data_IF_080205087990
#
_entry.id   IF_080205087990
#
_cell.length_a   1.000
_cell.length_b   1.000
_cell.length_c   1.000
_cell.angle_alpha   90.00
_cell.angle_beta   90.00
_cell.angle_gamma   90.00
#
_symmetry.space_group_name_H-M   'P 1'
#
loop_
_entity.id
_entity.type
_entity.pdbx_description
1 polymer ?
#
# COMPACT_ATOMS: atom_id res chain seq x y z
N UNK A 1 5.96 7.02 5.26
CA UNK A 1 7.27 6.05 5.42
C UNK A 1 6.64 5.05 6.84
N UNK A 2 7.13 3.92 6.45
CA UNK A 2 7.24 2.48 7.31
C UNK A 2 8.41 1.92 8.23
N UNK A 3 8.40 1.16 9.45
CA UNK A 3 9.59 1.06 9.80
C UNK A 3 9.23 -0.11 10.03
N UNK A 4 10.02 -1.30 9.81
CA UNK A 4 10.11 -2.91 10.58
C UNK A 4 11.39 -3.07 11.05
N UNK A 5 11.66 -3.49 12.24
CA UNK A 5 12.84 -3.60 12.88
C UNK A 5 12.75 -4.93 13.38
N UNK A 6 13.57 -5.92 12.78
CA UNK A 6 13.89 -7.42 13.28
C UNK A 6 15.00 -7.38 13.53
N UNK A 7 15.55 -7.24 15.52
CA UNK A 7 16.87 -7.78 15.73
C UNK A 7 17.51 -6.44 15.78
N UNK A 8 18.92 -6.44 14.92
CA UNK A 8 19.63 -5.33 14.82
C UNK A 8 19.37 -4.42 13.59
N UNK A 9 18.35 -4.86 13.05
CA UNK A 9 17.64 -4.47 11.08
C UNK A 9 16.72 -3.70 11.39
N UNK A 10 16.86 -2.04 10.39
CA UNK A 10 15.57 -1.66 9.99
C UNK A 10 15.89 -2.14 8.68
N UNK A 11 14.24 -1.99 8.43
CA UNK A 11 13.72 -1.57 6.95
C UNK A 11 12.88 -0.37 7.08
N UNK A 12 12.90 0.41 6.44
CA UNK A 12 12.16 1.47 5.79
C UNK A 12 11.23 1.71 4.30
N UNK A 13 10.45 1.55 4.26
CA UNK A 13 9.56 1.92 3.45
C UNK A 13 9.15 3.29 3.75
N UNK A 14 8.65 3.84 1.92
CA UNK A 14 7.79 5.40 1.84
C UNK A 14 6.71 5.27 0.89
N UNK A 15 5.48 5.41 0.86
CA UNK A 15 4.71 6.06 -0.20
C UNK A 15 4.75 7.85 0.03
N UNK A 16 4.77 8.53 -0.90
CA UNK A 16 4.36 9.89 -0.69
C UNK A 16 3.84 10.14 -2.17
N UNK A 17 3.06 11.64 -2.29
CA UNK A 17 2.61 12.32 -3.77
C UNK A 17 3.29 13.85 -3.34
N UNK A 18 3.58 14.00 -5.03
CA UNK A 18 4.32 14.87 -5.13
C UNK A 18 3.99 15.58 -6.17
N UNK A 19 4.64 17.00 -6.65
CA UNK A 19 4.00 17.68 -7.53
C UNK A 19 3.94 17.18 -9.24
N UNK A 20 4.70 16.25 -9.66
CA UNK A 20 4.91 15.22 -10.79
C UNK A 20 4.22 14.47 -11.50
N UNK A 21 2.97 14.75 -10.61
CA UNK A 21 1.89 14.38 -11.87
C UNK A 21 1.60 15.10 -12.88
N UNK A 22 1.03 14.26 -13.64
CA UNK A 22 0.43 14.33 -14.82
C UNK A 22 -1.27 15.15 -14.36
N UNK A 23 -1.24 16.34 -14.85
CA UNK A 23 -2.95 16.38 -14.00
C UNK A 23 -3.41 16.44 -15.34
N UNK A 24 -4.17 15.42 -14.42
CA UNK A 24 -5.25 14.06 -15.37
C UNK A 24 -7.02 14.92 -15.16
N UNK A 25 -7.92 14.94 -15.98
CA UNK A 25 -9.23 15.08 -15.92
C UNK A 25 -9.99 14.06 -16.10
N UNK A 26 -10.88 13.92 -14.58
CA UNK A 26 -10.64 14.39 -13.67
C UNK A 26 -9.04 14.51 -12.98
N UNK A 27 -9.17 14.82 -11.66
CA UNK A 27 -7.89 15.07 -11.14
C UNK A 27 -7.94 13.54 -10.34
N UNK A 28 -6.92 12.67 -11.07
CA UNK A 28 -6.88 11.74 -10.14
C UNK A 28 -5.73 11.36 -10.01
N UNK A 29 -4.62 11.68 -8.97
CA UNK A 29 -3.66 11.18 -8.11
C UNK A 29 -2.23 12.65 -8.80
N UNK A 30 -2.46 13.18 -7.65
CA UNK A 30 -1.03 13.69 -7.41
C UNK A 30 -0.29 12.40 -7.63
N UNK A 31 0.72 12.94 -8.29
CA UNK A 31 2.03 12.00 -8.63
C UNK A 31 2.44 11.62 -7.55
N UNK A 32 2.07 10.07 -7.50
CA UNK A 32 2.35 9.16 -6.07
C UNK A 32 3.97 8.39 -6.09
N UNK A 33 4.78 8.70 -5.39
CA UNK A 33 6.14 7.96 -5.73
C UNK A 33 6.31 7.25 -4.64
N UNK A 34 6.27 5.68 -4.70
CA UNK A 34 7.28 4.38 -3.91
C UNK A 34 8.65 4.34 -4.08
N UNK A 35 8.84 4.15 -2.88
CA UNK A 35 10.39 3.87 -2.85
C UNK A 35 10.28 2.16 -3.06
N UNK A 36 9.90 1.60 -4.71
CA UNK A 36 9.33 0.15 -4.81
C UNK A 36 10.21 -0.82 -4.15
N UNK A 37 12.05 -0.60 -4.05
CA UNK A 37 12.59 -1.67 -3.07
C UNK A 37 12.50 -0.88 -1.74
N UNK A 38 11.95 -1.46 -0.72
CA UNK A 38 12.62 -1.35 0.88
C UNK A 38 13.92 -0.95 1.40
N UNK A 39 14.31 -0.23 1.81
CA UNK A 39 15.59 0.68 2.06
C UNK A 39 16.17 -0.08 3.44
N UNK A 40 17.22 -0.73 3.33
CA UNK A 40 17.71 -1.29 4.72
C UNK A 40 18.98 -0.87 5.36
N UNK A 41 18.66 -0.67 6.73
CA UNK A 41 19.45 -0.47 7.71
C UNK A 41 19.88 -1.18 8.97
N UNK A 42 20.87 -0.73 9.10
CA UNK A 42 21.55 -1.32 10.74
C UNK A 42 21.32 -0.54 11.48
N UNK A 43 20.73 -0.83 13.11
CA UNK A 43 20.83 0.11 14.13
C UNK A 43 22.14 -0.16 14.65
N UNK A 44 22.08 1.31 14.86
CA UNK A 44 23.84 0.95 16.25
C UNK A 44 23.23 0.67 17.47
N UNK A 45 24.24 0.70 18.62
CA UNK A 45 23.86 0.13 19.86
C UNK A 45 23.36 1.20 20.50
N UNK A 46 23.69 2.81 20.49
CA UNK A 46 23.04 4.04 20.93
C UNK A 46 21.01 3.75 19.98
N UNK A 47 20.83 3.26 19.61
CA UNK A 47 19.53 3.09 18.78
C UNK A 47 19.94 3.76 17.52
N UNK A 48 20.75 4.69 17.30
CA UNK A 48 20.61 5.49 15.92
C UNK A 48 20.94 3.99 14.73
N UNK A 49 19.90 5.05 13.79
CA UNK A 49 20.39 4.19 12.44
C UNK A 49 20.22 5.15 10.96
N UNK A 50 20.86 4.24 10.14
CA UNK A 50 20.79 4.95 8.45
C UNK A 50 20.48 3.94 7.63
N UNK A 51 19.14 4.22 6.86
CA UNK A 51 18.47 3.99 6.02
C UNK A 51 18.53 4.18 4.60
N UNK A 52 19.37 3.61 3.86
CA UNK A 52 19.30 4.48 2.10
C UNK A 52 18.55 3.36 1.27
N UNK A 53 18.58 4.00 -0.13
CA UNK A 53 17.94 3.20 -0.68
C UNK A 53 19.24 2.51 -1.75
N UNK A 54 19.24 1.56 -2.45
CA UNK A 54 20.76 0.93 -3.04
C UNK A 54 20.91 1.85 -4.19
N UNK A 55 22.36 2.44 -4.50
CA UNK A 55 22.57 3.37 -5.35
C UNK A 55 22.74 2.57 -6.51
N UNK A 56 21.63 1.71 -6.77
CA UNK A 56 21.50 0.98 -7.98
C UNK A 56 20.34 0.81 -8.61
N UNK A 57 19.40 1.84 -7.85
CA UNK A 57 18.21 2.28 -8.17
C UNK A 57 18.10 3.91 -8.79
N UNK A 58 18.34 3.79 -10.24
CA UNK A 58 18.21 5.33 -11.43
C UNK A 58 16.78 5.76 -11.29
N UNK A 59 17.11 7.24 -10.81
CA UNK A 59 16.21 8.47 -10.03
C UNK A 59 15.81 8.55 -8.97
N UNK A 60 15.59 7.46 -8.56
CA UNK A 60 15.35 7.92 -6.66
C UNK A 60 16.30 7.74 -5.78
N UNK A 61 16.06 8.20 -5.12
CA UNK A 61 16.93 8.28 -3.92
C UNK A 61 16.05 8.56 -2.66
N UNK A 62 16.65 7.63 -1.53
CA UNK A 62 16.20 7.97 0.14
C UNK A 62 16.99 7.56 1.14
N UNK A 63 17.06 8.57 1.71
CA UNK A 63 18.55 8.89 3.25
C UNK A 63 17.19 8.94 4.19
N UNK A 64 17.48 8.18 5.33
CA UNK A 64 16.61 8.26 6.46
C UNK A 64 17.83 8.16 7.85
N UNK A 65 18.01 8.80 8.56
CA UNK A 65 18.67 8.94 10.04
C UNK A 65 17.83 9.25 10.91
N UNK A 66 17.76 8.20 11.91
CA UNK A 66 16.75 8.20 13.19
C UNK A 66 17.33 7.66 13.85
N UNK A 67 16.42 7.67 15.46
CA UNK A 67 16.98 6.89 16.03
C UNK A 67 15.70 5.35 16.63
N UNK A 68 15.90 4.52 16.91
CA UNK A 68 14.50 3.68 17.12
C UNK A 68 13.98 3.97 18.48
N UNK A 69 12.97 4.09 19.25
CA UNK A 69 12.54 4.11 20.54
C UNK A 69 12.76 3.66 21.90
N UNK A 70 13.55 3.92 22.54
CA UNK A 70 14.18 3.01 24.03
C UNK A 70 12.98 2.56 25.02
N UNK A 71 11.92 3.13 24.24
CA UNK A 71 10.56 2.17 25.15
C UNK A 71 9.95 2.08 23.51
N UNK A 72 9.67 0.59 24.16
CA UNK A 72 8.39 -0.27 22.84
C UNK A 72 7.31 0.93 22.71
N UNK A 73 6.93 1.28 21.63
CA UNK A 73 5.62 1.99 21.44
C UNK A 73 5.54 3.63 21.63
N UNK A 74 6.64 4.43 21.62
CA UNK A 74 7.30 5.49 21.45
C UNK A 74 7.72 6.09 20.05
N UNK A 75 8.03 7.21 20.00
CA UNK A 75 7.93 7.78 18.48
C UNK A 75 9.05 7.58 17.87
N UNK A 76 9.24 6.90 16.90
CA UNK A 76 10.59 7.39 15.90
C UNK A 76 11.11 8.63 15.84
N UNK A 77 11.67 9.35 15.92
CA UNK A 77 11.86 10.59 14.92
C UNK A 77 13.55 10.30 14.14
N UNK A 78 13.73 11.74 13.84
CA UNK A 78 14.83 11.55 12.68
C UNK A 78 14.65 12.61 11.51
N UNK A 79 15.62 12.34 10.34
CA UNK A 79 15.91 13.38 9.55
C UNK A 79 15.44 12.40 8.00
N UNK A 80 14.92 12.84 6.97
CA UNK A 80 14.88 12.28 5.65
C UNK A 80 15.21 13.10 4.77
N UNK A 81 16.21 12.85 3.30
CA UNK A 81 16.42 13.55 2.49
C UNK A 81 15.76 12.35 1.11
N UNK A 82 14.97 12.72 -0.17
CA UNK A 82 14.34 11.85 -0.90
C UNK A 82 14.68 12.78 -2.15
N UNK A 83 14.83 11.88 -3.33
CA UNK A 83 15.22 12.65 -4.41
C UNK A 83 14.07 11.57 -5.72
N UNK A 84 13.69 12.16 -6.29
CA UNK A 84 12.65 11.55 -6.93
C UNK A 84 13.14 11.77 -9.06
N UNK A 85 12.84 11.08 -10.21
CA UNK A 85 13.15 11.74 -11.00
C UNK A 85 12.12 10.85 -11.85
N UNK A 86 11.22 11.74 -12.59
CA UNK A 86 10.05 11.15 -13.34
C UNK A 86 10.84 10.48 -14.45
N UNK A 87 10.43 9.48 -14.73
CA UNK A 87 11.07 8.29 -16.01
C UNK A 87 10.23 9.41 -17.41
N UNK A 88 9.16 9.75 -17.26
CA UNK A 88 8.33 10.24 -17.89
C UNK A 88 8.74 11.81 -18.13
N UNK A 89 9.16 12.81 -19.08
CA UNK A 89 8.65 13.82 -20.01
C UNK A 89 7.20 14.57 -19.17
N UNK A 90 7.75 15.31 -18.41
CA UNK A 90 6.40 15.90 -18.41
C UNK A 90 5.69 16.52 -19.54
N UNK A 91 4.24 16.31 -19.50
CA UNK A 91 3.78 17.20 -20.52
C UNK A 91 4.06 18.49 -21.05
N UNK A 92 4.32 19.08 -20.52
CA UNK A 92 4.38 21.04 -19.97
C UNK A 92 5.72 20.99 -20.37
N UNK A 93 6.89 20.25 -20.53
CA UNK A 93 8.06 20.77 -20.48
C UNK A 93 9.57 19.42 -21.73
N UNK A 94 9.06 18.73 -21.66
CA UNK A 94 9.65 17.75 -22.49
C UNK A 94 11.06 17.29 -21.68
N UNK A 95 11.07 17.67 -20.35
CA UNK A 95 12.10 16.96 -19.36
C UNK A 95 12.01 16.53 -17.92
N UNK A 96 12.67 15.59 -17.96
CA UNK A 96 12.28 14.81 -16.37
C UNK A 96 12.06 15.25 -15.46
N UNK A 97 11.04 15.43 -14.39
CA UNK A 97 10.56 16.21 -13.92
C UNK A 97 11.86 15.56 -12.48
N UNK A 98 12.41 16.52 -11.78
CA UNK A 98 13.61 16.00 -10.24
C UNK A 98 13.27 16.58 -9.58
N UNK A 99 12.68 16.43 -8.28
CA UNK A 99 12.20 16.72 -7.09
C UNK A 99 13.20 15.97 -5.92
N UNK A 100 13.68 16.96 -5.21
CA UNK A 100 14.03 16.69 -3.74
C UNK A 100 13.37 17.37 -3.12
N UNK A 101 13.37 16.17 -1.49
CA UNK A 101 12.14 16.66 -0.55
C UNK A 101 13.66 16.13 0.74
N UNK A 102 13.47 17.52 1.96
CA UNK A 102 13.88 16.95 2.76
C UNK A 102 13.31 17.37 4.08
N UNK A 103 13.74 17.23 5.26
CA UNK A 103 12.65 17.25 6.57
C UNK A 103 13.16 16.63 8.11
N UNK A 104 12.25 16.53 8.54
CA UNK A 104 12.09 15.76 10.17
C UNK A 104 11.10 15.20 9.89
N UNK A 105 11.45 14.11 10.36
CA UNK A 105 9.76 13.47 11.10
C UNK A 105 10.23 12.78 12.34
N UNK A 106 8.45 12.54 12.78
CA UNK A 106 7.98 11.76 13.97
C UNK A 106 7.42 10.17 13.02
N UNK A 107 7.68 9.33 13.99
CA UNK A 107 6.38 8.54 13.42
C UNK A 107 6.40 7.28 14.71
N UNK A 108 5.27 6.97 14.68
CA UNK A 108 4.40 5.95 15.79
C UNK A 108 4.62 5.21 14.96
N UNK A 109 4.52 3.43 15.67
CA UNK A 109 3.88 2.08 15.36
C UNK A 109 2.04 2.50 15.20
N UNK A 110 1.63 1.87 13.95
CA UNK A 110 0.34 1.64 13.93
C UNK A 110 -0.15 0.40 14.76
N UNK A 111 -1.25 0.56 15.45
CA UNK A 111 -2.10 -0.88 15.71
C UNK A 111 -1.71 -1.77 14.44
N UNK A 112 -1.15 -3.18 14.93
CA UNK A 112 -1.54 -4.06 13.65
C UNK A 112 -2.53 -4.60 12.86
N UNK A 113 -2.57 -4.24 11.79
CA UNK A 113 -4.12 -4.76 10.93
C UNK A 113 -4.94 -5.60 11.68
N UNK A 114 -6.19 -6.20 12.13
CA UNK A 114 -6.82 -7.08 12.94
C UNK A 114 -7.82 -6.85 12.79
N UNK A 115 -8.74 -7.10 12.12
CA UNK A 115 -10.39 -6.82 12.13
C UNK A 115 -11.48 -6.96 11.00
N UNK A 116 -12.56 -7.08 11.15
CA UNK A 116 -13.65 -6.96 10.08
C UNK A 116 -13.74 -5.64 9.86
N UNK A 117 -13.43 -5.43 8.58
CA UNK A 117 -13.61 -3.88 7.85
C UNK A 117 -14.81 -4.21 6.89
N UNK A 118 -15.80 -3.12 7.03
CA UNK A 118 -16.81 -3.13 5.84
C UNK A 118 -17.52 -1.63 5.49
N UNK A 119 -17.72 -1.66 4.15
CA UNK A 119 -18.08 -0.41 3.53
C UNK A 119 -18.92 -0.64 2.14
N UNK A 120 -19.14 0.20 1.78
CA UNK A 120 -20.29 0.70 0.77
C UNK A 120 -19.83 1.25 -0.59
N UNK A 121 -19.87 0.60 -2.02
CA UNK A 121 -19.49 1.45 -3.10
C UNK A 121 -20.09 1.26 -3.92
N UNK A 122 -19.76 1.39 -5.31
CA UNK A 122 -19.85 1.54 -6.22
C UNK A 122 -19.33 0.88 -7.53
N UNK A 123 -20.01 -0.11 -8.63
CA UNK A 123 -19.07 -0.05 -9.94
C UNK A 123 -19.80 0.60 -11.15
N UNK A 124 -18.88 0.91 -11.78
CA UNK A 124 -19.49 1.68 -12.92
C UNK A 124 -19.13 0.68 -14.50
N UNK A 125 -20.29 0.33 -14.79
CA UNK A 125 -19.65 -0.48 -15.93
C UNK A 125 -20.48 0.41 -17.54
N UNK A 126 -19.85 0.43 -18.36
CA UNK A 126 -20.45 1.06 -19.54
C UNK A 126 -20.58 0.04 -20.89
N UNK A 127 -21.83 -0.24 -20.93
CA UNK A 127 -22.03 -1.08 -22.08
C UNK A 127 -23.20 -0.87 -23.19
N UNK A 128 -22.74 -0.17 -24.22
CA UNK A 128 -23.27 0.27 -25.48
C UNK A 128 -23.28 1.65 -24.92
N UNK A 129 -22.47 2.25 -24.91
CA UNK A 129 -22.20 3.57 -24.67
C UNK A 129 -23.03 3.85 -23.13
N UNK A 130 -23.78 3.00 -22.45
CA UNK A 130 -24.87 3.60 -21.37
C UNK A 130 -24.02 3.00 -20.20
N UNK A 131 -24.04 4.01 -19.67
CA UNK A 131 -23.43 3.80 -18.39
C UNK A 131 -24.05 3.33 -17.23
N UNK A 132 -23.79 1.82 -16.27
CA UNK A 132 -25.01 1.46 -15.09
C UNK A 132 -23.87 1.43 -13.67
N UNK A 133 -24.45 1.96 -12.70
CA UNK A 133 -23.82 2.04 -12.02
C UNK A 133 -24.49 1.03 -10.82
N UNK A 134 -23.66 0.11 -10.54
CA UNK A 134 -24.47 -0.70 -9.33
C UNK A 134 -23.60 -0.77 -8.16
N UNK A 135 -24.91 -0.65 -7.02
CA UNK A 135 -23.76 -0.18 -5.85
C UNK A 135 -23.38 -1.25 -5.18
N UNK A 136 -22.43 -1.25 -4.27
CA UNK A 136 -21.95 -2.98 -3.73
C UNK A 136 -21.79 -2.58 -2.64
N UNK A 137 -21.67 -3.64 -1.45
CA UNK A 137 -20.88 -4.05 -0.08
C UNK A 137 -20.10 -4.95 0.00
N UNK A 138 -18.94 -4.62 0.72
CA UNK A 138 -17.69 -5.07 0.53
C UNK A 138 -17.40 -5.41 2.01
N UNK A 139 -16.58 -6.48 2.57
CA UNK A 139 -16.59 -6.68 3.95
C UNK A 139 -15.15 -7.44 3.65
N UNK A 140 -14.47 -7.28 4.40
CA UNK A 140 -13.08 -7.78 4.44
C UNK A 140 -12.73 -8.08 5.74
N UNK A 141 -11.93 -9.44 6.61
CA UNK A 141 -11.84 -9.66 7.09
C UNK A 141 -10.11 -9.88 7.10
N UNK A 142 -9.31 -8.75 7.76
CA UNK A 142 -8.14 -8.89 7.16
C UNK A 142 -6.76 -8.90 9.00
N UNK A 143 -5.71 -9.69 9.01
CA UNK A 143 -4.88 -9.54 9.91
C UNK A 143 -3.48 -9.99 9.31
N UNK A 144 -2.66 -9.06 9.77
CA UNK A 144 -1.19 -8.52 9.93
C UNK A 144 -1.06 -10.11 10.90
N UNK A 145 0.38 -9.79 10.48
CA UNK A 145 0.88 -11.27 10.47
C UNK A 145 0.84 -12.60 9.73
N UNK A 146 1.77 -13.54 9.40
CA UNK A 146 1.55 -14.44 8.37
C UNK A 146 3.04 -14.99 8.12
N UNK A 147 2.64 -16.14 6.83
CA UNK A 147 3.73 -16.14 6.02
C UNK A 147 3.75 -15.84 4.80
N UNK A 148 5.04 -15.43 4.58
CA UNK A 148 4.82 -14.69 2.72
C UNK A 148 5.64 -15.90 2.27
N UNK A 149 5.68 -16.49 0.88
CA UNK A 149 6.08 -17.30 0.20
C UNK A 149 6.98 -16.69 -0.89
N UNK A 150 8.45 -16.64 -1.00
CA UNK A 150 9.05 -16.11 -2.08
C UNK A 150 8.57 -16.75 -3.52
N UNK A 151 8.46 -15.87 -4.24
CA UNK A 151 8.01 -16.85 -5.49
C UNK A 151 8.77 -17.55 -6.27
N UNK A 152 10.23 -16.72 -6.15
CA UNK A 152 11.40 -17.80 -7.07
C UNK A 152 11.96 -18.91 -6.28
N UNK A 153 12.33 -18.51 -4.87
CA UNK A 153 12.82 -19.88 -3.88
C UNK A 153 11.74 -21.10 -3.61
N UNK A 154 10.51 -20.43 -3.88
CA UNK A 154 9.07 -21.16 -3.00
C UNK A 154 9.45 -21.46 -1.40
N UNK A 155 10.00 -20.46 -0.81
CA UNK A 155 10.60 -21.06 0.22
C UNK A 155 9.60 -19.94 1.64
N UNK A 156 8.79 -20.42 2.62
CA UNK A 156 8.06 -19.54 3.15
C UNK A 156 8.41 -19.20 4.38
N UNK A 157 8.10 -17.95 4.84
CA UNK A 157 8.82 -17.44 6.14
C UNK A 157 7.60 -16.43 6.67
N UNK A 158 7.96 -16.98 8.20
CA UNK A 158 6.44 -15.74 8.83
C UNK A 158 7.07 -14.21 8.35
N UNK A 159 6.36 -13.51 8.47
CA UNK A 159 6.75 -12.10 8.19
C UNK A 159 5.43 -11.34 9.14
N UNK A 160 5.87 -10.10 9.92
CA UNK A 160 5.30 -9.26 10.46
C UNK A 160 4.04 -8.13 9.77
N UNK A 161 4.78 -7.69 8.45
CA UNK A 161 4.62 -6.79 7.77
C UNK A 161 3.24 -8.22 6.37
N UNK A 162 3.39 -9.10 6.74
CA UNK A 162 2.21 -9.93 5.45
C UNK A 162 0.76 -10.02 5.94
N UNK A 163 0.00 -9.37 5.22
CA UNK A 163 -1.52 -9.05 5.50
C UNK A 163 -2.26 -11.05 4.84
N UNK A 164 -2.67 -11.52 5.72
CA UNK A 164 -4.17 -12.61 5.82
C UNK A 164 -5.14 -12.08 5.80
N UNK A 165 -6.35 -12.56 5.06
CA UNK A 165 -7.52 -12.30 5.15
C UNK A 165 -8.60 -13.38 4.05
N UNK A 166 -9.88 -12.60 4.34
CA UNK A 166 -10.95 -12.77 3.28
C UNK A 166 -11.66 -11.72 2.92
N UNK A 167 -12.70 -11.77 1.85
CA UNK A 167 -13.48 -10.80 1.43
C UNK A 167 -14.53 -11.15 1.21
N UNK A 168 -15.79 -10.71 1.31
CA UNK A 168 -17.16 -10.82 0.90
C UNK A 168 -17.48 -9.52 0.27
N UNK A 169 -17.71 -9.76 -1.04
CA UNK A 169 -18.74 -8.68 -1.85
C UNK A 169 -19.96 -8.85 -2.31
N UNK A 170 -21.15 -8.01 -2.19
CA UNK A 170 -22.36 -8.30 -2.21
C UNK A 170 -22.69 -6.60 -3.80
N UNK A 171 -23.28 -7.47 -4.71
CA UNK A 171 -24.09 -6.52 -5.53
C UNK A 171 -22.77 -6.63 -7.36
N UNK A 172 -21.58 -7.45 -6.58
CA UNK A 172 -20.87 -7.56 -8.00
C UNK A 172 -21.00 -8.71 -8.56
N UNK A 173 -21.39 -8.81 -10.20
CA UNK A 173 -21.93 -9.92 -10.81
C UNK A 173 -21.63 -11.16 -10.96
N UNK A 174 -20.00 -11.11 -10.62
CA UNK A 174 -19.19 -12.40 -10.69
C UNK A 174 -18.79 -13.01 -9.86
N UNK A 175 -18.09 -12.91 -8.52
CA UNK A 175 -17.50 -13.01 -7.48
C UNK A 175 -18.54 -12.57 -6.56
N UNK A 176 -18.14 -13.56 -5.19
CA UNK A 176 -18.74 -12.88 -3.97
C UNK A 176 -18.08 -13.13 -2.83
N UNK A 177 -16.91 -14.03 -2.75
CA UNK A 177 -15.80 -14.18 -1.69
C UNK A 177 -14.25 -14.07 -2.50
N UNK A 178 -13.88 -14.23 -1.71
CA UNK A 178 -12.15 -14.23 -2.07
C UNK A 178 -10.84 -14.49 -0.53
N UNK A 179 -9.96 -14.73 -0.82
CA UNK A 179 -8.83 -15.22 0.22
C UNK A 179 -7.03 -13.98 -0.15
N UNK A 180 -6.85 -13.80 0.57
CA UNK A 180 -5.37 -13.22 0.80
C UNK A 180 -4.35 -14.45 0.24
N UNK A 181 -3.45 -14.40 -1.23
CA UNK A 181 -2.72 -15.60 -1.50
C UNK A 181 -1.31 -15.10 -0.54
N UNK A 182 -0.83 -15.98 -0.09
CA UNK A 182 0.61 -15.89 0.47
C UNK A 182 2.02 -16.03 -0.28
N UNK A 183 1.62 -16.55 -1.48
CA UNK A 183 2.36 -15.84 -2.72
C UNK A 183 2.31 -14.96 -3.43
N UNK A 184 1.14 -14.02 -2.87
CA UNK A 184 1.27 -12.63 -3.41
C UNK A 184 1.34 -11.47 -2.89
N UNK A 185 1.78 -10.72 -2.99
CA UNK A 185 2.16 -9.06 -2.11
C UNK A 185 1.12 -8.57 -1.72
N UNK A 186 0.15 -9.45 -0.49
CA UNK A 186 -0.37 -8.59 0.71
C UNK A 186 0.47 -8.16 1.69
N UNK A 187 0.10 -7.01 2.04
CA UNK A 187 1.34 -6.86 3.88
C UNK A 187 0.43 -5.14 3.84
N UNK A 188 1.14 -4.81 4.94
CA UNK A 188 0.91 -3.50 5.63
C UNK A 188 2.58 -2.40 5.82
N UNK A 189 2.44 -1.65 4.55
CA UNK A 189 3.11 -0.69 3.77
C UNK A 189 3.28 0.63 4.55
N UNK A 190 3.89 0.60 6.11
CA UNK A 190 3.67 2.02 6.82
C UNK A 190 2.24 1.75 7.49
N UNK A 191 1.53 2.99 7.23
CA UNK A 191 -0.24 3.28 7.16
C UNK A 191 -1.20 2.54 5.80
N UNK A 192 -0.40 2.25 5.13
CA UNK A 192 -0.89 1.92 3.57
C UNK A 192 -1.23 0.44 3.81
N UNK A 193 -1.99 0.26 3.38
CA UNK A 193 -3.04 -1.84 3.50
C UNK A 193 -2.68 -1.83 2.11
N UNK A 194 -2.60 -3.00 2.02
CA UNK A 194 -2.32 -3.80 0.67
C UNK A 194 -2.62 -4.56 0.26
N UNK A 195 -3.97 -4.94 -0.35
CA UNK A 195 -4.49 -6.99 0.29
C UNK A 195 -4.82 -7.37 -1.15
N UNK A 196 -4.02 -8.34 -1.71
CA UNK A 196 -4.29 -8.91 -3.29
C UNK A 196 -5.49 -10.21 -3.13
N UNK A 197 -6.26 -10.66 -3.34
CA UNK A 197 -7.63 -11.62 -2.85
C UNK A 197 -7.94 -12.35 -4.44
N UNK A 198 -7.63 -14.00 -3.87
CA UNK A 198 -8.06 -14.30 -5.46
C UNK A 198 -9.72 -14.70 -4.89
N UNK A 199 -10.39 -14.20 -6.51
CA UNK A 199 -11.67 -14.65 -5.76
C UNK A 199 -12.14 -15.72 -6.39
N UNK A 200 -13.77 -15.99 -5.74
CA UNK A 200 -14.06 -17.69 -6.38
C UNK A 200 -14.46 -17.82 -7.77
N UNK A 201 -14.12 -17.06 -8.37
CA UNK A 201 -14.51 -16.74 -9.86
C UNK A 201 -13.22 -17.18 -10.72
N UNK A 202 -11.65 -16.70 -9.88
CA UNK A 202 -10.14 -16.91 -10.11
C UNK A 202 -10.24 -15.57 -10.77
N UNK A 203 -10.88 -14.34 -10.68
CA UNK A 203 -10.27 -13.16 -10.53
C UNK A 203 -9.42 -12.85 -9.44
N UNK A 204 -8.84 -11.56 -9.68
CA UNK A 204 -7.78 -10.91 -8.75
C UNK A 204 -8.25 -10.00 -7.94
N UNK A 205 -8.60 -9.39 -6.84
CA UNK A 205 -9.29 -8.26 -6.25
C UNK A 205 -7.89 -7.68 -5.37
N UNK A 206 -7.46 -6.21 -5.94
CA UNK A 206 -6.52 -5.75 -5.37
C UNK A 206 -7.58 -4.49 -4.41
N UNK A 207 -7.02 -4.67 -3.07
CA UNK A 207 -7.38 -3.60 -2.33
C UNK A 207 -6.10 -2.48 -2.05
N UNK A 208 -6.50 -1.23 -2.31
CA UNK A 208 -4.78 0.00 -1.59
C UNK A 208 -5.36 0.73 -1.01
N UNK A 209 -5.01 0.90 -0.31
CA UNK A 209 -5.61 2.76 1.02
C UNK A 209 -4.86 2.56 1.96
N UNK A 210 -4.54 3.79 2.65
CA UNK A 210 -4.33 4.28 4.34
C UNK A 210 -5.39 4.18 5.18
N UNK A 211 -4.50 3.03 6.48
CA UNK A 211 -5.44 3.47 7.39
C UNK A 211 -5.28 5.32 7.85
N UNK A 212 -6.47 5.19 7.91
CA UNK A 212 -6.88 7.36 8.15
C UNK A 212 -6.34 7.92 9.88
N UNK A 213 -6.43 6.92 10.91
CA UNK A 213 -6.18 6.87 12.25
C UNK A 213 -5.69 6.03 13.06
N UNK A 214 -4.73 6.41 14.11
CA UNK A 214 -3.68 5.42 14.80
C UNK A 214 -4.66 4.27 15.61
N UNK A 215 -6.14 4.42 15.50
CA UNK A 215 -6.97 3.14 16.25
C UNK A 215 -6.92 2.57 15.49
N UNK A 216 -6.69 2.40 13.94
CA UNK A 216 -6.79 1.53 13.15
C UNK A 216 -8.64 1.25 12.86
N UNK A 217 -9.49 2.10 12.90
CA UNK A 217 -10.54 1.88 12.53
C UNK A 217 -11.11 1.63 11.53
N UNK A 218 -10.60 2.94 10.45
CA UNK A 218 -10.72 2.98 8.93
C UNK A 218 -10.01 2.83 7.95
N UNK A 219 -9.76 2.33 6.97
CA UNK A 219 -9.36 2.28 5.99
C UNK A 219 -9.57 3.10 4.85
N UNK A 220 -8.88 3.93 4.08
CA UNK A 220 -9.90 4.89 2.89
C UNK A 220 -8.96 4.33 1.94
N UNK A 221 -10.01 3.32 0.72
CA UNK A 221 -9.77 2.61 -0.12
C UNK A 221 -9.18 4.30 -1.62
N UNK A 222 -7.81 3.38 -2.18
CA UNK A 222 -7.16 4.58 -2.96
C UNK A 222 -7.60 3.92 -4.39
N UNK A 223 -7.58 2.26 -4.13
CA UNK A 223 -7.98 1.78 -5.30
C UNK A 223 -8.34 0.25 -5.02
N UNK A 224 -9.50 0.01 -5.78
CA UNK A 224 -10.30 -1.60 -5.33
C UNK A 224 -10.47 -1.81 -7.12
N UNK A 225 -9.23 -2.82 -7.47
CA UNK A 225 -8.95 -3.18 -9.05
C UNK A 225 -9.74 -4.37 -9.03
N UNK A 226 -10.49 -4.56 -9.93
CA UNK A 226 -10.56 -6.60 -10.34
C UNK A 226 -9.97 -6.86 -11.65
N UNK A 227 -8.81 -7.68 -11.94
CA UNK A 227 -8.30 -8.00 -12.95
C UNK A 227 -8.58 -9.42 -13.39
N UNK A 228 -8.35 -9.93 -14.86
CA UNK A 228 -8.64 -11.79 -14.79
C UNK A 228 -9.73 -12.10 -14.35
N UNK A 229 -10.06 -13.55 -14.76
CA UNK A 229 -11.02 -14.44 -14.20
C UNK A 229 -12.27 -14.24 -15.00
N UNK A 230 -13.57 -14.15 -14.47
CA UNK A 230 -14.51 -13.64 -15.46
C UNK A 230 -15.18 -12.34 -16.08
N UNK A 231 -14.73 -11.21 -15.10
CA UNK A 231 -15.05 -10.03 -14.85
C UNK A 231 -14.13 -8.81 -14.70
N UNK A 232 -12.70 -9.43 -15.19
CA UNK A 232 -11.17 -8.51 -14.90
C UNK A 232 -11.54 -8.28 -16.19
N UNK A 233 -11.42 -8.50 -17.25
CA UNK A 233 -11.12 -8.52 -18.60
C UNK A 233 -12.57 -7.74 -19.42
N UNK A 234 -12.20 -6.14 -19.75
CA UNK A 234 -11.63 -5.33 -18.70
C UNK A 234 -11.40 -5.31 -17.24
N UNK A 235 -10.22 -4.56 -16.86
CA UNK A 235 -9.99 -4.59 -15.20
C UNK A 235 -11.55 -3.89 -14.77
N UNK A 236 -12.07 -3.94 -13.65
CA UNK A 236 -13.43 -3.18 -12.94
C UNK A 236 -12.69 -2.36 -12.01
N UNK A 237 -13.46 -0.84 -12.31
CA UNK A 237 -12.76 0.11 -11.19
C UNK A 237 -14.02 -0.12 -10.29
N UNK A 238 -13.74 -0.18 -8.80
CA UNK A 238 -14.85 0.05 -7.66
C UNK A 238 -14.24 1.35 -6.83
N UNK A 239 -15.70 2.42 -7.05
CA UNK A 239 -15.14 3.34 -6.22
C UNK A 239 -15.82 2.76 -5.05
N UNK A 240 -14.54 3.07 -3.64
CA UNK A 240 -15.07 2.66 -2.28
C UNK A 240 -14.52 3.92 -1.53
N UNK A 241 -15.33 4.63 -0.97
CA UNK A 241 -15.08 5.53 -0.30
C UNK A 241 -13.99 5.40 1.14
N UNK A 242 -14.44 4.50 1.99
CA UNK A 242 -13.83 4.00 2.63
C UNK A 242 -14.34 2.53 3.38
N UNK A 243 -13.87 1.72 4.38
CA UNK A 243 -13.60 0.50 4.94
C UNK A 243 -13.97 1.16 6.28
N UNK A 244 -15.00 0.97 7.23
CA UNK A 244 -15.24 0.85 9.02
C UNK A 244 -14.75 -0.69 9.44
N UNK A 245 -13.75 -0.35 10.30
CA UNK A 245 -14.12 -1.14 11.79
C UNK A 245 -15.17 -1.85 12.20
N UNK A 246 -15.08 -3.01 12.22
CA UNK A 246 -16.46 -3.72 12.78
C UNK A 246 -16.88 -4.47 14.15
N UNK A 247 -15.41 -5.06 13.98
CA UNK A 247 -14.70 -6.18 15.20
C UNK A 247 -13.60 -6.30 14.89
#
# INVERSE_FOLDING_TARGET
>A
MSFDVTGNNIVAGSFGSGPCAPPSTPPIVNGSFDFVTASNGTIAPDGSFTVQSPDNVPGDSLLIQGKVPQVHGDQFSGNYTASFTSPAPSHFAGEPCTVSYSGMFTATSFPLVSGVYAGTGSTQTITNGVSTVTPIEVQATLQQGGTVTNQVTGISAPSSIALTGSIHVQGFPCFTTGVTNPARSSGVKGNMVVATFTMDDGSTLSLSGPLTDSTEAHISPVSLVVDGGKCGTPPSFVSLRQLDRQS
#
